data_IF_292933263459
#
_entry.id   IF_292933263459
#
_cell.length_a   1.000
_cell.length_b   1.000
_cell.length_c   1.000
_cell.angle_alpha   90.00
_cell.angle_beta   90.00
_cell.angle_gamma   90.00
#
_symmetry.space_group_name_H-M   'P 1'
#
loop_
_entity.id
_entity.type
_entity.pdbx_description
1 polymer ?
#
# COMPACT_ATOMS: atom_id res chain seq x y z
N UNK A 1 -3.57 3.75 31.90
CA UNK A 1 -2.96 4.48 32.38
C UNK A 1 -1.33 4.51 31.43
N UNK A 2 -0.80 5.15 30.82
CA UNK A 2 0.30 5.72 30.55
C UNK A 2 0.61 5.84 28.67
N UNK A 3 0.02 6.93 28.18
CA UNK A 3 0.86 7.56 27.32
C UNK A 3 2.08 7.43 27.37
N UNK A 4 2.34 7.59 26.41
CA UNK A 4 3.19 7.58 25.01
C UNK A 4 3.82 8.27 24.43
N UNK A 5 3.50 9.93 24.49
CA UNK A 5 3.69 11.01 23.71
C UNK A 5 5.04 10.63 23.25
N UNK A 6 5.83 10.38 22.15
CA UNK A 6 6.78 10.44 21.17
C UNK A 6 7.26 11.70 21.30
N UNK A 7 8.01 12.86 21.54
CA UNK A 7 8.37 14.03 21.31
C UNK A 7 10.11 13.82 20.75
N UNK A 8 10.18 14.14 19.29
CA UNK A 8 11.50 14.01 18.21
C UNK A 8 12.33 15.00 19.10
N UNK A 9 13.47 14.42 19.51
CA UNK A 9 14.59 15.31 19.65
C UNK A 9 15.52 15.43 18.45
N UNK A 10 15.43 16.18 17.71
CA UNK A 10 16.06 16.32 16.60
C UNK A 10 17.99 16.50 17.08
N UNK A 11 18.50 16.21 16.79
CA UNK A 11 20.37 15.93 16.43
C UNK A 11 20.63 16.12 15.15
N UNK A 12 20.52 17.57 14.71
CA UNK A 12 21.14 17.62 13.41
C UNK A 12 21.87 17.23 12.45
N UNK A 13 21.22 16.54 11.27
CA UNK A 13 21.90 15.85 9.96
C UNK A 13 20.41 16.31 8.75
N UNK A 14 21.28 16.95 7.93
CA UNK A 14 20.71 17.55 6.70
C UNK A 14 19.66 16.64 6.33
N UNK A 15 18.29 17.30 6.37
CA UNK A 15 17.25 16.55 5.41
C UNK A 15 17.46 16.88 4.03
N UNK A 16 18.44 15.46 3.37
CA UNK A 16 18.16 15.76 1.95
C UNK A 16 16.64 15.66 1.32
N UNK A 17 15.94 16.89 1.29
CA UNK A 17 14.41 16.48 0.19
C UNK A 17 14.87 15.62 -1.01
N UNK A 18 14.76 14.33 -1.50
CA UNK A 18 15.09 14.05 -2.51
C UNK A 18 13.92 14.26 -3.36
N UNK A 19 13.96 15.70 -4.11
CA UNK A 19 12.51 15.86 -4.45
C UNK A 19 12.67 15.54 -5.93
N UNK A 20 12.68 13.88 -6.50
CA UNK A 20 12.79 13.11 -7.32
C UNK A 20 11.66 12.34 -7.92
N UNK A 21 10.53 12.86 -7.88
CA UNK A 21 9.10 12.61 -8.63
C UNK A 21 9.50 12.45 -9.77
N UNK A 22 10.67 11.29 -10.05
CA UNK A 22 10.59 10.75 -11.63
C UNK A 22 9.33 10.07 -11.80
N UNK A 23 8.01 10.60 -12.37
CA UNK A 23 7.22 10.12 -12.97
C UNK A 23 7.73 8.75 -14.13
N UNK A 24 7.51 7.43 -13.56
CA UNK A 24 8.07 6.59 -14.38
C UNK A 24 6.63 6.22 -14.90
N UNK A 25 6.31 6.86 -16.54
CA UNK A 25 5.63 6.78 -17.52
C UNK A 25 6.38 5.45 -18.40
N UNK A 26 5.99 4.22 -17.82
CA UNK A 26 6.30 3.04 -18.47
C UNK A 26 4.97 2.32 -19.09
N UNK A 27 4.77 2.82 -19.39
CA UNK A 27 3.18 2.32 -20.59
C UNK A 27 3.91 1.30 -21.31
N UNK A 28 3.79 -0.45 -20.87
CA UNK A 28 4.14 -1.27 -21.53
C UNK A 28 5.59 -2.21 -21.74
N UNK A 29 6.48 -1.72 -20.73
CA UNK A 29 7.71 -2.10 -20.02
C UNK A 29 7.70 -3.25 -19.07
N UNK A 30 7.69 -4.36 -18.86
CA UNK A 30 7.80 -4.92 -17.65
C UNK A 30 8.79 -4.83 -16.82
N UNK A 31 9.04 -4.51 -15.63
CA UNK A 31 9.69 -4.43 -14.57
C UNK A 31 10.12 -5.32 -13.51
N UNK A 32 11.31 -5.96 -13.07
CA UNK A 32 11.83 -7.01 -12.56
C UNK A 32 11.58 -6.02 -10.94
N UNK A 33 10.69 -6.70 -10.05
CA UNK A 33 10.50 -5.90 -8.81
C UNK A 33 10.67 -7.42 -7.49
N UNK A 34 11.17 -7.04 -6.34
CA UNK A 34 10.88 -8.15 -5.37
C UNK A 34 9.81 -8.28 -5.16
N UNK A 35 9.26 -8.98 -4.44
CA UNK A 35 7.67 -9.41 -3.70
C UNK A 35 8.03 -9.33 -2.38
N UNK A 36 7.06 -8.55 -1.42
CA UNK A 36 6.73 -9.35 -0.11
C UNK A 36 5.26 -9.24 -0.15
N UNK A 37 5.11 -10.87 0.33
CA UNK A 37 3.44 -11.46 0.53
C UNK A 37 3.19 -10.99 1.87
N UNK A 38 2.15 -10.26 2.45
CA UNK A 38 1.72 -10.13 3.77
C UNK A 38 0.04 -10.15 3.37
N UNK A 39 -0.51 -10.61 4.85
CA UNK A 39 -1.73 -10.71 4.99
C UNK A 39 -2.42 -9.64 4.94
N UNK A 40 -2.65 -8.52 4.13
CA UNK A 40 -2.83 -7.36 3.81
C UNK A 40 -3.30 -6.92 2.85
N UNK A 41 -3.48 -5.84 2.59
CA UNK A 41 -4.18 -5.04 0.80
C UNK A 41 -3.69 -3.85 1.34
N UNK A 42 -2.48 -3.56 0.59
CA UNK A 42 -1.99 -1.98 0.39
C UNK A 42 -2.36 -1.63 -1.17
N UNK A 43 -3.35 -0.16 -0.61
CA UNK A 43 -3.47 0.70 -2.03
C UNK A 43 -2.79 1.89 -1.91
N UNK A 44 -3.04 2.23 -3.21
CA UNK A 44 -2.52 3.42 -3.79
C UNK A 44 -2.56 4.74 -2.53
N UNK A 45 -1.49 4.98 -2.38
CA UNK A 45 -1.49 6.58 -1.42
C UNK A 45 -1.37 5.40 -0.19
N UNK A 46 -2.04 4.22 0.21
CA UNK A 46 -2.05 3.69 1.84
C UNK A 46 -0.75 4.07 2.17
N UNK A 47 -0.50 4.01 3.83
CA UNK A 47 0.76 3.97 5.07
C UNK A 47 0.65 2.33 5.53
N UNK A 48 1.64 1.91 4.84
CA UNK A 48 2.41 0.56 5.51
C UNK A 48 3.40 0.22 6.55
N UNK A 49 3.24 0.45 7.92
CA UNK A 49 4.05 0.07 8.32
C UNK A 49 4.53 -1.22 8.50
N UNK A 50 6.56 -1.12 8.59
CA UNK A 50 6.45 -2.99 8.60
C UNK A 50 7.83 -3.11 9.08
N UNK A 51 7.46 -4.30 9.89
CA UNK A 51 8.61 -4.71 10.76
C UNK A 51 9.76 -5.88 10.01
N UNK A 52 10.67 -5.45 9.69
CA UNK A 52 11.55 -6.26 8.86
C UNK A 52 12.60 -7.32 9.97
N UNK A 53 12.58 -8.23 9.77
CA UNK A 53 13.88 -9.35 10.16
C UNK A 53 14.20 -10.23 9.81
N UNK A 54 13.79 -10.59 8.73
CA UNK A 54 13.94 -12.31 7.79
C UNK A 54 15.56 -11.85 7.24
N UNK A 55 16.27 -12.21 6.48
CA UNK A 55 17.14 -12.21 5.75
C UNK A 55 17.00 -11.17 4.42
N UNK A 56 16.20 -12.19 3.65
CA UNK A 56 15.74 -11.90 2.79
C UNK A 56 15.14 -10.54 2.77
N UNK A 57 14.42 -10.26 3.53
CA UNK A 57 14.02 -8.82 3.22
C UNK A 57 15.09 -7.77 3.98
N UNK A 58 15.63 -8.06 4.92
CA UNK A 58 16.10 -6.88 5.45
C UNK A 58 17.10 -6.95 3.96
N UNK A 59 17.71 -7.54 3.30
CA UNK A 59 18.55 -7.28 1.58
C UNK A 59 18.13 -6.77 0.90
N UNK A 60 16.33 -7.30 0.47
CA UNK A 60 15.35 -6.76 -0.44
C UNK A 60 15.57 -5.29 0.00
N UNK A 61 15.36 -4.60 1.33
CA UNK A 61 15.40 -3.70 2.21
C UNK A 61 16.24 -2.15 2.12
N UNK A 62 17.30 -3.11 2.11
CA UNK A 62 18.84 -2.38 1.57
C UNK A 62 18.84 -2.25 0.58
N UNK A 63 18.56 -3.04 -0.72
CA UNK A 63 18.55 -2.49 -2.46
C UNK A 63 17.42 -1.58 -2.45
N UNK A 64 16.63 -1.26 -2.22
CA UNK A 64 15.44 -0.81 -2.26
C UNK A 64 15.41 0.60 -1.73
N UNK A 65 16.22 0.79 -0.10
CA UNK A 65 16.89 2.22 0.19
C UNK A 65 17.89 2.82 -0.78
N UNK A 66 18.63 1.98 -0.94
CA UNK A 66 20.17 2.44 -1.81
C UNK A 66 19.86 2.36 -3.12
N UNK A 67 18.91 2.32 -4.06
CA UNK A 67 18.60 2.58 -5.38
C UNK A 67 17.46 3.36 -5.40
N UNK A 68 16.34 3.57 -4.47
CA UNK A 68 14.94 4.72 -4.28
C UNK A 68 14.18 3.86 -5.13
N UNK A 69 14.31 2.32 -5.05
CA UNK A 69 13.17 1.59 -6.33
C UNK A 69 12.24 0.93 -5.01
N UNK A 70 10.87 0.65 -6.04
CA UNK A 70 9.87 0.07 -5.20
C UNK A 70 9.92 -1.97 -5.06
N UNK A 71 9.32 -1.75 -4.04
CA UNK A 71 8.91 -3.37 -4.20
C UNK A 71 7.42 -3.70 -4.39
N UNK A 72 6.74 -4.83 -4.75
CA UNK A 72 5.22 -5.17 -4.55
C UNK A 72 5.03 -5.53 -3.30
N UNK A 73 4.10 -5.26 -2.90
CA UNK A 73 3.30 -5.98 -1.60
C UNK A 73 2.01 -6.38 -2.24
N UNK A 74 1.55 -7.89 -2.08
CA UNK A 74 0.80 -8.70 -2.43
C UNK A 74 -0.10 -9.54 -1.17
N UNK A 75 -1.67 -9.49 -1.22
CA UNK A 75 -1.75 -10.17 -0.39
C UNK A 75 -1.58 -12.34 -0.16
N UNK A 76 -0.97 -12.30 0.66
CA UNK A 76 -0.91 -13.89 0.45
C UNK A 76 -2.49 -14.66 0.23
N UNK A 77 -2.12 -15.29 -1.19
CA UNK A 77 -3.46 -16.59 -1.56
C UNK A 77 -2.97 -17.87 -0.97
N UNK A 78 -1.75 -18.28 -0.97
CA UNK A 78 -1.29 -19.93 0.19
C UNK A 78 -0.02 -19.23 0.96
N UNK A 79 -0.23 -20.38 1.84
CA UNK A 79 0.74 -19.95 2.79
C UNK A 79 1.05 -19.07 4.16
N UNK A 80 2.20 -18.72 4.75
CA UNK A 80 2.30 -17.74 6.06
C UNK A 80 3.16 -16.70 5.46
N UNK A 81 3.58 -15.51 6.28
CA UNK A 81 3.90 -14.38 6.50
C UNK A 81 5.47 -14.48 6.52
N UNK A 82 5.68 -15.40 6.97
CA UNK A 82 6.96 -16.23 8.11
C UNK A 82 7.66 -17.02 7.75
N UNK A 83 8.83 -17.75 7.51
CA UNK A 83 9.17 -18.77 6.59
C UNK A 83 9.45 -19.15 5.26
N UNK A 84 8.70 -20.04 4.80
CA UNK A 84 8.56 -20.62 3.35
C UNK A 84 7.92 -19.53 2.67
N UNK A 85 8.44 -19.08 1.56
CA UNK A 85 8.00 -18.43 0.38
C UNK A 85 6.73 -18.78 0.65
N UNK A 86 5.90 -18.10 1.10
CA UNK A 86 4.40 -17.73 0.12
C UNK A 86 3.40 -17.68 -1.19
N UNK A 87 2.68 -18.20 -1.41
CA UNK A 87 1.84 -18.24 -2.59
C UNK A 87 0.61 -16.50 -2.82
N UNK A 88 1.82 -15.46 -2.92
CA UNK A 88 1.21 -14.37 -3.65
C UNK A 88 -0.30 -14.19 -4.48
N UNK A 89 -0.77 -13.09 -4.22
CA UNK A 89 -1.80 -12.73 -5.08
C UNK A 89 -1.15 -12.67 -6.41
N UNK A 90 -2.06 -12.40 -7.94
CA UNK A 90 -1.77 -11.97 -8.79
C UNK A 90 -1.65 -9.97 -8.83
N UNK A 91 -2.64 -9.52 -8.54
CA UNK A 91 -2.56 -8.02 -8.34
C UNK A 91 -2.38 -7.95 -6.86
N UNK A 92 -1.35 -6.87 -6.81
CA UNK A 92 -0.44 -6.18 -6.21
C UNK A 92 -0.84 -4.97 -5.93
N UNK A 93 0.63 -3.79 -4.73
CA UNK A 93 0.26 -2.30 -4.95
C UNK A 93 2.22 -2.56 -5.04
N UNK A 94 2.87 -1.54 -5.81
CA UNK A 94 3.72 -1.41 -5.32
C UNK A 94 3.98 -0.72 -3.96
N UNK A 95 5.40 -0.79 -3.63
CA UNK A 95 5.16 0.14 -2.30
C UNK A 95 7.20 0.99 -2.50
N UNK A 96 6.77 2.24 -1.76
CA UNK A 96 8.04 2.91 -1.47
C UNK A 96 8.38 3.16 -0.20
N UNK A 97 9.96 2.72 0.45
CA UNK A 97 9.61 2.89 1.92
C UNK A 97 9.92 4.39 1.60
N UNK A 98 9.15 5.29 2.55
CA UNK A 98 9.23 6.71 3.01
C UNK A 98 10.50 6.95 3.95
N UNK A 99 10.00 6.48 4.98
CA UNK A 99 11.21 6.52 5.90
C UNK A 99 11.67 5.48 6.60
N UNK A 100 12.86 4.89 7.60
CA UNK A 100 13.21 4.01 7.82
C UNK A 100 14.15 4.02 9.00
N UNK A 101 13.75 3.05 10.09
CA UNK A 101 15.36 3.34 11.46
C UNK A 101 15.29 1.61 11.56
N UNK A 102 16.77 1.46 12.21
CA UNK A 102 17.38 0.20 12.46
C UNK A 102 17.63 0.36 14.15
N UNK A 103 16.31 0.27 14.90
CA UNK A 103 16.34 0.42 16.15
C UNK A 103 17.25 -0.50 16.85
N UNK A 104 17.14 -1.67 16.18
CA UNK A 104 18.41 -2.66 16.72
C UNK A 104 18.80 -3.42 15.60
N UNK A 105 20.19 -4.04 15.72
CA UNK A 105 21.04 -5.21 14.74
C UNK A 105 19.83 -6.16 14.19
N UNK A 106 19.99 -5.88 12.87
CA UNK A 106 18.95 -7.17 12.09
C UNK A 106 17.42 -6.73 12.06
N UNK A 107 17.29 -5.52 12.31
CA UNK A 107 15.89 -5.41 12.88
C UNK A 107 15.28 -4.34 11.89
N UNK A 108 14.58 -3.55 10.74
CA UNK A 108 14.53 -2.72 10.24
C UNK A 108 13.26 -2.51 10.77
N UNK A 109 12.97 -1.14 11.05
CA UNK A 109 10.79 -0.61 10.78
C UNK A 109 10.71 0.44 10.06
N UNK A 110 9.74 -0.03 8.99
CA UNK A 110 9.86 0.88 7.41
C UNK A 110 8.62 1.65 7.85
N UNK A 111 8.59 2.82 7.25
CA UNK A 111 7.26 3.64 6.46
C UNK A 111 7.43 3.52 5.42
N UNK A 112 5.99 2.53 4.81
CA UNK A 112 5.99 2.69 3.28
C UNK A 112 4.94 2.87 3.06
N UNK A 113 4.41 3.60 1.48
CA UNK A 113 3.86 4.07 0.97
C UNK A 113 3.04 3.56 -0.40
N UNK A 114 1.82 3.34 -0.57
CA UNK A 114 1.55 2.42 -1.86
C UNK A 114 1.82 3.20 -2.70
N UNK A 115 2.06 3.16 -4.01
CA UNK A 115 2.20 3.95 -5.23
C UNK A 115 1.41 3.63 -6.29
N UNK A 116 1.36 2.10 -6.99
CA UNK A 116 0.66 1.93 -8.07
C UNK A 116 0.26 0.65 -8.17
N UNK A 117 -1.18 0.10 -8.62
CA UNK A 117 -1.38 -1.54 -8.87
C UNK A 117 -0.62 -1.88 -9.80
N UNK A 118 -0.16 -3.34 -9.55
CA UNK A 118 0.36 -4.48 -10.38
C UNK A 118 -0.13 -5.41 -10.74
N UNK A 119 0.16 -6.41 -11.85
CA UNK A 119 -0.41 -7.49 -12.57
C UNK A 119 1.44 -7.98 -12.79
N UNK A 120 1.40 -9.45 -11.69
CA UNK A 120 2.18 -10.17 -12.00
C UNK A 120 2.06 -10.95 -12.93
N UNK A 121 3.21 -10.66 -14.35
CA UNK A 121 3.41 -11.03 -15.20
C UNK A 121 3.90 -12.56 -15.04
N UNK A 122 4.75 -12.65 -14.44
CA UNK A 122 6.26 -13.91 -14.21
C UNK A 122 6.57 -13.66 -13.11
N UNK A 123 7.10 -14.92 -12.25
CA UNK A 123 7.52 -14.39 -10.75
C UNK A 123 8.51 -15.91 -10.64
N UNK A 124 9.53 -15.66 -10.10
CA UNK A 124 10.27 -16.66 -9.88
C UNK A 124 11.07 -16.80 -8.27
N UNK A 125 11.23 -17.85 -7.49
CA UNK A 125 11.51 -17.92 -6.20
C UNK A 125 13.24 -17.73 -6.12
N UNK A 126 14.34 -16.97 -5.32
CA UNK A 126 15.16 -17.05 -5.40
C UNK A 126 15.79 -17.96 -4.62
N UNK A 127 17.05 -18.13 -4.56
CA UNK A 127 17.76 -19.47 -3.46
C UNK A 127 17.59 -18.89 -2.24
N UNK A 128 17.59 -17.30 -1.96
CA UNK A 128 17.13 -17.10 -0.43
C UNK A 128 16.01 -16.85 -0.37
N UNK A 129 14.98 -17.28 -1.01
CA UNK A 129 13.66 -17.47 -0.41
C UNK A 129 12.94 -16.41 -1.08
N UNK A 130 13.73 -14.62 -1.55
CA UNK A 130 12.81 -13.91 -2.40
C UNK A 130 12.15 -14.48 -3.66
N UNK A 131 10.95 -13.84 -3.40
CA UNK A 131 9.99 -13.70 -4.59
C UNK A 131 10.48 -12.39 -5.39
N UNK A 132 11.03 -12.93 -6.59
CA UNK A 132 10.83 -11.59 -7.77
C UNK A 132 10.01 -11.79 -9.23
N UNK A 133 9.26 -10.62 -9.18
CA UNK A 133 8.66 -10.84 -10.80
C UNK A 133 8.52 -9.88 -11.21
N UNK A 134 8.21 -9.90 -12.79
CA UNK A 134 8.25 -9.11 -13.74
C UNK A 134 7.06 -9.15 -13.94
N UNK A 135 6.61 -7.28 -13.19
CA UNK A 135 5.19 -6.57 -13.58
C UNK A 135 4.81 -5.96 -14.91
N UNK A 136 3.57 -5.99 -15.07
CA UNK A 136 2.96 -4.89 -15.60
C UNK A 136 1.77 -3.98 -14.52
N UNK A 137 2.19 -2.34 -14.62
CA UNK A 137 1.96 -1.60 -13.81
C UNK A 137 0.18 -1.57 -14.35
N UNK A 138 -1.07 -1.46 -13.76
CA UNK A 138 -2.50 -1.32 -13.92
C UNK A 138 -2.54 0.00 -13.95
N UNK A 139 -2.60 0.66 -14.80
CA UNK A 139 -3.52 2.05 -15.20
C UNK A 139 -5.05 1.86 -14.88
N UNK A 140 -5.22 3.25 -14.00
CA UNK A 140 -6.65 3.26 -13.42
C UNK A 140 -7.72 3.94 -14.42
N UNK A 141 -8.71 3.36 -14.86
CA UNK A 141 -9.30 4.46 -15.79
C UNK A 141 -10.44 5.40 -14.53
N UNK A 142 -10.74 6.37 -15.24
CA UNK A 142 -11.77 6.91 -14.58
C UNK A 142 -13.07 6.84 -15.27
N UNK A 143 -14.18 5.72 -13.67
CA UNK A 143 -15.49 5.50 -14.23
C UNK A 143 -16.20 6.44 -13.96
N UNK A 144 -17.79 6.05 -14.36
CA UNK A 144 -18.93 6.91 -13.73
C UNK A 144 -19.37 7.25 -12.57
N UNK A 145 -19.31 8.60 -12.20
CA UNK A 145 -19.21 8.38 -10.54
C UNK A 145 -21.19 8.72 -10.27
N UNK A 146 -21.46 8.10 -9.44
CA UNK A 146 -23.07 8.23 -9.36
C UNK A 146 -22.68 9.02 -7.90
N UNK A 147 -22.96 10.04 -8.09
CA UNK A 147 -23.27 11.25 -7.49
C UNK A 147 -23.39 10.90 -5.67
N UNK A 148 -24.66 9.94 -5.44
CA UNK A 148 -25.22 9.76 -3.94
C UNK A 148 -24.22 8.86 -3.43
N UNK A 149 -23.57 8.02 -4.59
CA UNK A 149 -22.70 6.93 -4.36
C UNK A 149 -21.32 7.72 -3.63
N UNK A 150 -20.81 8.34 -4.17
CA UNK A 150 -19.68 9.13 -3.58
C UNK A 150 -19.98 10.10 -2.31
N UNK A 151 -21.43 10.73 -2.64
CA UNK A 151 -21.47 11.59 -1.07
C UNK A 151 -21.54 10.49 0.21
N UNK A 152 -21.99 9.77 0.02
CA UNK A 152 -22.24 8.37 1.26
C UNK A 152 -21.16 8.55 1.74
N UNK A 153 -19.82 7.84 0.76
CA UNK A 153 -18.40 7.50 0.84
C UNK A 153 -17.85 8.48 1.19
N UNK A 154 -17.98 9.39 0.89
CA UNK A 154 -16.84 10.80 1.60
C UNK A 154 -17.55 11.17 2.60
N UNK A 155 -18.55 11.20 3.00
CA UNK A 155 -19.27 11.36 4.56
C UNK A 155 -18.81 10.46 5.41
N UNK A 156 -18.90 9.01 5.27
CA UNK A 156 -18.29 8.03 6.05
C UNK A 156 -16.56 8.48 6.18
N UNK A 157 -16.34 8.48 5.25
CA UNK A 157 -14.41 8.66 5.30
C UNK A 157 -14.60 9.48 6.25
N UNK A 158 -15.45 11.29 5.92
CA UNK A 158 -14.84 11.98 6.89
C UNK A 158 -15.12 12.04 7.94
N UNK A 159 -16.03 11.31 8.67
CA UNK A 159 -16.36 10.93 10.21
C UNK A 159 -15.28 9.91 10.75
N UNK A 160 -14.82 8.90 9.99
CA UNK A 160 -13.77 8.09 10.57
C UNK A 160 -12.60 9.07 10.57
N UNK A 161 -12.25 9.45 9.77
CA UNK A 161 -11.14 10.44 9.63
C UNK A 161 -10.77 11.42 10.79
N UNK A 162 -12.41 12.28 11.07
CA UNK A 162 -12.71 12.63 12.71
C UNK A 162 -12.16 12.08 13.88
N UNK A 163 -12.77 10.86 14.33
CA UNK A 163 -12.32 10.09 14.86
C UNK A 163 -11.08 9.65 15.24
N UNK A 164 -10.32 9.03 14.38
CA UNK A 164 -8.89 8.39 14.64
C UNK A 164 -8.29 9.90 14.56
N UNK A 165 -7.68 10.71 13.44
CA UNK A 165 -6.81 11.67 13.56
C UNK A 165 -6.57 11.26 11.79
N UNK A 166 -5.88 12.71 11.00
CA UNK A 166 -5.94 12.97 10.45
C UNK A 166 -3.94 12.13 9.86
N UNK A 167 -3.51 12.52 10.82
CA UNK A 167 -2.08 11.82 11.14
C UNK A 167 -1.76 9.83 9.99
N UNK A 168 -3.26 9.32 10.33
CA UNK A 168 -3.46 7.98 9.40
C UNK A 168 -3.43 7.98 8.28
N UNK A 169 -3.09 9.24 7.29
CA UNK A 169 -3.51 9.17 6.02
C UNK A 169 -2.34 10.30 5.68
N UNK A 170 -1.72 9.52 3.99
CA UNK A 170 -0.94 10.36 3.47
C UNK A 170 -1.10 11.64 2.89
N UNK A 171 -1.22 12.87 3.87
CA UNK A 171 -1.20 14.20 3.00
C UNK A 171 -1.50 14.25 1.67
N UNK A 172 -1.90 15.32 1.24
CA UNK A 172 -3.17 15.98 1.10
C UNK A 172 -4.08 15.14 1.31
N UNK A 173 -5.53 15.47 2.31
CA UNK A 173 -6.69 14.36 2.68
C UNK A 173 -7.33 15.39 1.11
N UNK A 174 -7.67 14.51 0.29
CA UNK A 174 -8.00 14.60 -0.80
C UNK A 174 -9.97 14.27 -1.07
N UNK A 175 -10.68 14.89 -0.18
CA UNK A 175 -12.03 13.91 -0.02
C UNK A 175 -12.64 14.42 -1.64
N UNK A 176 -12.71 15.56 -2.12
CA UNK A 176 -13.19 15.96 -3.27
C UNK A 176 -13.18 14.45 -4.49
N UNK A 177 -11.37 13.90 -4.29
CA UNK A 177 -10.93 12.86 -5.73
C UNK A 177 -11.79 11.59 -5.20
N UNK A 178 -12.69 11.23 -5.77
CA UNK A 178 -13.45 9.60 -5.85
C UNK A 178 -12.31 8.72 -5.82
N UNK A 179 -11.31 8.87 -6.24
CA UNK A 179 -10.02 7.47 -6.33
C UNK A 179 -9.74 7.85 -5.40
N UNK A 180 -9.37 9.10 -4.69
CA UNK A 180 -8.78 8.57 -3.04
C UNK A 180 -9.88 8.59 -1.93
N UNK A 181 -10.86 9.16 -1.82
CA UNK A 181 -12.05 8.58 -1.13
C UNK A 181 -11.77 6.80 -1.47
N UNK A 182 -12.48 6.29 -2.42
CA UNK A 182 -12.58 4.99 -2.40
C UNK A 182 -11.62 4.09 -1.81
N UNK A 183 -10.52 4.81 -2.29
CA UNK A 183 -8.99 3.72 -1.61
C UNK A 183 -8.98 3.90 -0.15
N UNK A 184 -9.03 5.43 0.42
CA UNK A 184 -9.35 5.36 1.95
C UNK A 184 -10.08 4.45 2.61
N UNK A 185 -11.63 4.78 2.40
CA UNK A 185 -12.53 3.85 2.92
C UNK A 185 -12.45 2.58 2.87
N UNK A 186 -11.78 2.05 1.31
CA UNK A 186 -11.79 0.67 1.49
C UNK A 186 -10.66 0.05 2.49
N UNK A 187 -9.67 0.89 3.06
CA UNK A 187 -9.00 0.47 3.51
C UNK A 187 -9.40 0.40 5.47
N UNK A 188 -10.50 2.24 5.60
CA UNK A 188 -10.56 2.39 6.68
C UNK A 188 -11.87 1.11 7.58
N UNK A 189 -12.38 0.82 6.55
CA UNK A 189 -13.84 -0.23 6.45
C UNK A 189 -12.79 -1.95 7.02
N UNK A 190 -14.04 -2.22 7.62
CA UNK A 190 -13.63 -4.07 8.31
C UNK A 190 -14.18 -5.39 7.17
N UNK A 191 -13.92 -4.94 5.93
CA UNK A 191 -13.91 -5.51 5.30
C UNK A 191 -12.99 -6.78 5.43
N UNK A 192 -13.24 -8.19 4.30
CA UNK A 192 -12.41 -9.23 4.32
C UNK A 192 -11.45 -9.11 3.86
N UNK A 193 -10.53 -9.93 3.42
CA UNK A 193 -8.96 -9.65 2.74
C UNK A 193 -9.67 -10.11 1.45
N UNK A 194 -9.98 -10.80 0.86
CA UNK A 194 -10.83 -10.83 -0.41
C UNK A 194 -11.72 -10.03 -1.19
N UNK A 195 -12.57 -9.45 -0.15
CA UNK A 195 -13.40 -8.26 -0.66
C UNK A 195 -12.41 -6.78 -0.56
N UNK A 196 -11.08 -6.60 -0.09
CA UNK A 196 -10.43 -5.62 -0.35
C UNK A 196 -9.40 -6.32 -1.56
N UNK A 197 -9.21 -7.02 -1.35
CA UNK A 197 -8.30 -7.80 -2.76
C UNK A 197 -9.04 -7.36 -3.80
N UNK A 198 -10.61 -7.84 -3.61
CA UNK A 198 -11.31 -7.41 -5.33
C UNK A 198 -11.44 -5.81 -5.40
N UNK A 199 -11.36 -4.78 -4.53
CA UNK A 199 -11.38 -3.68 -4.59
C UNK A 199 -9.85 -3.22 -5.18
N UNK A 200 -9.09 -3.50 -4.97
CA UNK A 200 -7.85 -3.09 -5.18
C UNK A 200 -7.48 -3.67 -6.97
N UNK A 201 -8.49 -5.17 -7.03
CA UNK A 201 -8.43 -5.03 -8.79
C UNK A 201 -9.42 -4.52 -9.68
N UNK A 202 -10.49 -3.94 -9.07
CA UNK A 202 -11.06 -2.75 -10.12
C UNK A 202 -10.47 -1.40 -10.50
N UNK A 203 -10.53 -1.50 -11.56
CA UNK A 203 -9.37 -0.56 -12.59
C UNK A 203 -9.82 0.38 -12.48
N UNK A 204 -11.18 0.80 -11.90
CA UNK A 204 -11.72 2.29 -11.98
C UNK A 204 -12.31 2.68 -10.97
N UNK A 205 -12.66 4.15 -10.33
CA UNK A 205 -12.73 4.43 -9.28
C UNK A 205 -14.78 4.91 -9.04
N UNK A 206 -15.65 4.85 -10.20
CA UNK A 206 -16.63 4.50 -10.04
C UNK A 206 -17.37 3.01 -9.57
N UNK A 207 -16.80 2.02 -9.85
CA UNK A 207 -16.84 0.74 -9.67
C UNK A 207 -16.49 0.45 -8.37
N UNK A 208 -15.67 0.56 -8.06
CA UNK A 208 -14.68 0.69 -6.56
C UNK A 208 -15.81 1.43 -5.43
N UNK A 209 -16.23 2.57 -5.94
CA UNK A 209 -17.63 3.40 -4.98
C UNK A 209 -18.75 2.82 -4.74
N UNK A 210 -19.22 1.74 -6.18
CA UNK A 210 -20.71 1.39 -6.10
C UNK A 210 -20.03 0.18 -5.09
N UNK A 211 -19.64 -0.25 -4.81
CA UNK A 211 -19.55 -1.99 -4.36
C UNK A 211 -19.22 -1.33 -2.66
N UNK A 212 -18.82 -0.12 -2.43
CA UNK A 212 -18.22 0.24 -1.14
C UNK A 212 -19.70 0.63 -0.31
N UNK A 213 -20.56 1.68 -2.05
CA UNK A 213 -21.76 2.36 -1.18
C UNK A 213 -22.78 0.80 -0.83
N UNK A 214 -22.62 -0.34 -1.87
CA UNK A 214 -23.63 -1.49 -1.44
C UNK A 214 -23.19 -1.79 -0.06
N UNK A 215 -22.15 -1.98 0.03
CA UNK A 215 -21.54 -2.63 1.98
C UNK A 215 -22.12 -1.70 2.95
N UNK A 216 -22.03 -0.47 2.53
CA UNK A 216 -22.25 0.43 3.38
C UNK A 216 -24.22 0.34 3.64
N UNK A 217 -24.58 0.17 2.85
CA UNK A 217 -26.28 0.15 2.59
C UNK A 217 -26.43 -1.35 3.29
N UNK A 218 -25.85 -2.30 3.96
CA UNK A 218 -25.95 -3.51 4.21
C UNK A 218 -25.47 -3.41 5.55
N UNK A 219 -25.07 -2.54 5.78
CA UNK A 219 -24.08 -2.88 7.38
C UNK A 219 -25.13 -1.11 8.45
N UNK A 220 -25.97 -0.73 7.46
CA UNK A 220 -26.61 0.23 7.98
C UNK A 220 -27.87 -0.44 8.77
#
# INVERSE_FOLDING_TARGET
MADGVWVSSCLRGEILVCSALRTFALTGMTTSIPIFPLNTVLYPGGLLPLKIFEQRYLDMTKACVRDATPFGVCRIREGQEVGLPAVPEQVGCTALIAEWEMPHLGVFQLQTRGQQPFRIVRQATQSDGLIRAEIELLEEAAGAIRQESFALCRRVLEQIVEKIGADYFSPPLAYDDPRWTSYRLAEMLSLGLEEKQGLLELRDDGGRLERLYAYLRQAA
#
